data_IF_857246950944
#
_entry.id   IF_857246950944
#
_cell.length_a   1.000
_cell.length_b   1.000
_cell.length_c   1.000
_cell.angle_alpha   90.00
_cell.angle_beta   90.00
_cell.angle_gamma   90.00
#
_symmetry.space_group_name_H-M   'P 1'
#
loop_
_entity.id
_entity.type
_entity.pdbx_description
1 polymer ?
#
# COMPACT_ATOMS: atom_id res chain seq x y z
N UNK A 1 -12.23 16.18 -7.03
CA UNK A 1 -10.48 17.12 -7.08
C UNK A 1 -9.83 15.80 -6.40
N UNK A 2 -8.09 15.70 -7.04
CA UNK A 2 -7.23 14.73 -6.20
C UNK A 2 -6.35 15.28 -5.00
N UNK A 3 -6.06 14.85 -3.95
CA UNK A 3 -5.07 15.26 -3.16
C UNK A 3 -3.73 14.43 -3.49
N UNK A 4 -2.74 15.40 -2.99
CA UNK A 4 -1.63 14.41 -3.21
C UNK A 4 -0.50 15.08 -1.75
N UNK A 5 0.24 13.76 -1.69
CA UNK A 5 0.52 14.04 -0.23
C UNK A 5 2.63 13.90 -0.74
N UNK A 6 3.03 14.99 -0.99
CA UNK A 6 4.26 15.48 -1.40
C UNK A 6 5.42 15.51 -0.16
N UNK A 7 6.51 14.96 -0.94
CA UNK A 7 7.82 15.55 -0.68
C UNK A 7 8.26 16.92 -1.16
N UNK A 8 8.29 17.98 -0.38
CA UNK A 8 8.45 19.37 -0.65
C UNK A 8 10.08 19.27 -1.02
N UNK A 9 10.93 18.55 -0.22
CA UNK A 9 12.53 18.36 -0.08
C UNK A 9 12.80 17.98 -1.89
N UNK A 10 12.43 16.92 -1.75
CA UNK A 10 12.39 16.43 -3.17
C UNK A 10 11.99 16.53 -4.37
N UNK A 11 10.86 17.30 -3.84
CA UNK A 11 9.66 17.26 -5.09
C UNK A 11 8.86 16.28 -5.74
N UNK A 12 8.69 15.87 -4.95
CA UNK A 12 8.39 14.10 -5.71
C UNK A 12 6.77 14.18 -4.82
N UNK A 13 5.89 13.23 -5.56
CA UNK A 13 4.61 12.77 -5.59
C UNK A 13 4.87 11.37 -4.62
N UNK A 14 4.33 11.33 -2.81
CA UNK A 14 4.80 10.03 -2.10
C UNK A 14 3.30 9.15 -2.81
N UNK A 15 2.35 9.92 -2.65
CA UNK A 15 1.25 9.53 -2.55
C UNK A 15 -0.50 9.84 -2.93
N UNK A 16 -1.33 9.60 -3.82
CA UNK A 16 -2.61 10.15 -4.01
C UNK A 16 -3.60 9.47 -2.95
N UNK A 17 -4.57 11.10 -2.89
CA UNK A 17 -5.70 10.64 -1.66
C UNK A 17 -6.85 11.48 -2.57
N UNK A 18 -7.85 10.83 -1.76
CA UNK A 18 -9.54 11.30 -2.37
C UNK A 18 -9.89 12.22 -1.51
N UNK A 19 -9.04 12.92 -0.97
CA UNK A 19 -9.55 13.75 0.45
C UNK A 19 -8.41 14.40 0.96
N UNK A 20 -8.41 15.51 1.60
CA UNK A 20 -7.46 16.63 1.97
C UNK A 20 -6.95 15.97 3.29
N UNK A 21 -8.25 15.26 4.18
CA UNK A 21 -7.51 14.74 5.20
C UNK A 21 -7.20 13.30 5.18
N UNK A 22 -7.06 12.55 4.35
CA UNK A 22 -6.75 11.09 3.79
C UNK A 22 -5.00 11.80 3.80
N UNK A 23 -4.81 12.43 2.82
CA UNK A 23 -3.50 13.12 2.85
C UNK A 23 -2.83 13.71 3.90
N UNK A 24 -3.57 14.59 4.77
CA UNK A 24 -3.24 15.14 6.12
C UNK A 24 -2.85 13.72 6.89
N UNK A 25 -3.33 12.33 6.68
CA UNK A 25 -2.68 11.33 8.04
C UNK A 25 -1.78 10.69 7.34
N UNK A 26 -1.61 10.80 6.06
CA UNK A 26 -0.32 9.92 5.54
C UNK A 26 0.71 10.64 5.07
N UNK A 27 0.49 12.15 5.54
CA UNK A 27 1.78 13.16 5.43
C UNK A 27 2.53 13.63 6.51
N UNK A 28 1.50 13.25 7.58
CA UNK A 28 1.86 12.72 9.13
C UNK A 28 2.46 11.51 9.23
N UNK A 29 2.28 10.55 9.07
CA UNK A 29 2.62 9.37 9.08
C UNK A 29 3.58 9.30 8.45
N UNK A 30 4.24 9.93 7.55
CA UNK A 30 5.38 9.82 6.90
C UNK A 30 6.82 10.88 7.48
N UNK A 31 6.16 11.78 8.09
CA UNK A 31 6.85 12.59 8.74
C UNK A 31 7.50 12.27 10.43
N UNK A 32 6.35 11.56 10.56
CA UNK A 32 6.33 11.05 12.19
C UNK A 32 7.84 9.61 11.93
N UNK A 33 7.76 8.85 11.08
CA UNK A 33 8.04 7.56 10.61
C UNK A 33 10.06 8.41 10.01
N UNK A 34 10.31 9.56 9.56
CA UNK A 34 11.26 10.16 8.68
C UNK A 34 11.59 10.76 9.71
N UNK A 35 10.97 11.29 10.63
CA UNK A 35 11.60 12.73 11.64
C UNK A 35 11.72 13.92 10.87
N UNK A 36 11.09 14.22 9.79
CA UNK A 36 10.88 15.26 8.94
C UNK A 36 9.53 16.02 9.11
N UNK A 37 10.03 17.56 8.31
CA UNK A 37 8.52 18.22 8.55
C UNK A 37 8.22 18.72 6.71
N UNK A 38 8.64 18.30 5.77
CA UNK A 38 9.29 18.18 4.47
C UNK A 38 8.15 17.67 3.70
N UNK A 39 7.36 16.26 4.29
CA UNK A 39 6.04 16.07 3.64
C UNK A 39 4.59 16.70 3.90
N UNK A 40 4.42 16.78 2.88
CA UNK A 40 2.51 17.69 3.32
C UNK A 40 1.51 17.42 2.32
N UNK A 41 0.41 17.77 3.02
CA UNK A 41 -0.68 17.70 1.58
C UNK A 41 -0.74 19.01 0.72
N UNK A 42 -0.98 18.33 -0.74
CA UNK A 42 -1.12 19.64 -1.49
C UNK A 42 -2.24 19.04 -2.26
N UNK A 43 -3.10 20.07 -3.13
CA UNK A 43 -3.28 19.94 -4.27
C UNK A 43 -2.77 19.99 -6.02
N UNK A 44 -1.42 20.31 -5.50
CA UNK A 44 -0.42 20.12 -6.66
C UNK A 44 0.24 18.77 -6.86
N UNK A 45 0.03 18.27 -8.14
CA UNK A 45 1.30 16.82 -8.61
C UNK A 45 2.73 17.62 -9.03
N UNK A 46 3.55 16.83 -8.22
CA UNK A 46 4.86 16.79 -9.04
C UNK A 46 5.10 15.61 -9.85
N UNK A 47 5.66 15.70 -11.38
CA UNK A 47 5.90 14.46 -12.44
C UNK A 47 6.30 13.73 -11.71
N UNK A 48 7.56 13.70 -11.09
CA UNK A 48 7.95 12.85 -10.22
C UNK A 48 6.89 11.66 -9.07
N UNK A 49 6.49 10.70 -9.61
CA UNK A 49 5.86 9.54 -8.41
C UNK A 49 6.64 8.56 -8.10
N UNK A 50 6.49 8.28 -6.59
CA UNK A 50 7.26 6.77 -5.44
C UNK A 50 6.84 5.83 -6.05
N UNK A 51 7.35 4.95 -6.33
CA UNK A 51 7.00 3.87 -6.25
C UNK A 51 7.43 2.48 -5.72
N UNK A 52 6.80 1.55 -5.31
CA UNK A 52 7.33 0.19 -5.10
C UNK A 52 7.83 0.10 -3.50
N UNK A 53 9.15 -0.18 -3.20
CA UNK A 53 9.56 -0.13 -1.76
C UNK A 53 9.86 1.14 -1.78
N UNK A 54 10.46 1.80 -2.68
CA UNK A 54 10.72 3.21 -1.84
C UNK A 54 9.55 3.78 -1.39
N UNK A 55 7.99 3.51 -1.91
CA UNK A 55 7.28 4.88 -1.02
C UNK A 55 6.94 3.86 -0.13
N UNK A 56 7.33 2.42 0.43
CA UNK A 56 6.85 2.04 1.62
C UNK A 56 7.99 2.57 2.61
N UNK A 57 8.85 2.62 2.25
CA UNK A 57 10.10 3.21 2.85
C UNK A 57 9.41 4.90 3.97
N UNK A 58 8.39 5.85 3.14
CA UNK A 58 8.54 6.64 3.82
C UNK A 58 7.49 6.49 4.95
N UNK A 59 6.93 5.44 5.01
CA UNK A 59 6.36 4.90 6.11
C UNK A 59 6.77 3.49 6.81
N UNK A 60 7.82 3.38 6.69
CA UNK A 60 8.52 2.63 7.78
C UNK A 60 8.55 0.79 7.08
N UNK A 61 8.03 0.56 6.02
CA UNK A 61 8.03 -0.88 5.59
C UNK A 61 8.68 -0.93 4.15
N UNK A 62 9.00 -2.34 4.14
CA UNK A 62 9.01 -3.10 3.02
C UNK A 62 7.93 -3.77 2.64
N UNK A 63 7.86 -4.23 1.25
CA UNK A 63 6.93 -4.90 0.95
C UNK A 63 6.62 -6.37 1.61
N UNK A 64 7.62 -6.62 1.97
CA UNK A 64 8.04 -7.98 2.58
C UNK A 64 6.95 -8.08 4.10
N UNK A 65 7.48 -7.29 4.82
CA UNK A 65 7.36 -6.43 6.10
C UNK A 65 6.19 -6.19 6.39
N UNK A 66 5.41 -5.05 5.41
CA UNK A 66 3.69 -4.84 5.42
C UNK A 66 3.10 -6.18 4.85
N UNK A 67 3.53 -7.14 4.17
CA UNK A 67 2.41 -7.76 3.77
C UNK A 67 2.60 -9.31 5.09
N UNK A 68 3.43 -9.50 5.94
CA UNK A 68 3.45 -10.24 6.34
C UNK A 68 3.14 -9.76 7.88
N UNK A 69 3.18 -8.54 8.56
CA UNK A 69 2.23 -7.48 9.19
C UNK A 69 1.14 -8.00 9.10
N UNK A 70 0.29 -7.53 7.79
CA UNK A 70 -1.08 -7.06 7.68
C UNK A 70 -1.38 -8.80 7.91
N UNK A 71 -0.99 -9.54 6.81
CA UNK A 71 -1.47 -11.26 7.53
C UNK A 71 -1.43 -11.56 8.47
N UNK A 72 -0.48 -11.41 9.54
CA UNK A 72 -0.86 -11.57 10.87
C UNK A 72 -2.40 -11.25 11.78
N UNK A 73 -3.03 -10.41 11.09
CA UNK A 73 -4.21 -9.97 11.49
C UNK A 73 -5.05 -10.36 10.65
N UNK A 74 -5.17 -11.01 9.16
CA UNK A 74 -6.41 -11.78 8.74
C UNK A 74 -6.54 -13.08 9.21
N UNK A 75 -7.39 -13.25 8.83
CA UNK A 75 -7.81 -15.28 9.55
C UNK A 75 -6.94 -16.28 9.05
N UNK A 76 -7.05 -17.10 10.36
CA UNK A 76 -6.02 -18.03 10.22
C UNK A 76 -6.11 -19.12 8.89
N UNK A 77 -7.27 -19.47 8.52
CA UNK A 77 -7.11 -19.78 7.27
C UNK A 77 -6.45 -19.13 5.81
N UNK A 78 -6.72 -17.93 5.67
CA UNK A 78 -6.08 -17.22 5.06
C UNK A 78 -4.32 -17.28 5.21
N UNK A 79 -3.55 -16.81 6.47
CA UNK A 79 -2.31 -16.55 6.65
C UNK A 79 -1.38 -18.01 5.85
N UNK A 80 -1.78 -18.44 5.21
CA UNK A 80 -0.97 -19.76 4.65
C UNK A 80 -0.06 -18.70 3.43
N UNK A 81 1.17 -19.81 3.63
CA UNK A 81 2.40 -18.83 2.92
C UNK A 81 2.16 -18.50 1.27
N UNK A 82 1.50 -19.37 0.87
CA UNK A 82 1.59 -19.34 -0.89
C UNK A 82 0.39 -18.37 -0.85
N UNK A 83 -0.73 -17.64 -0.03
CA UNK A 83 -1.32 -16.54 0.06
C UNK A 83 -0.44 -15.08 -0.29
N UNK A 84 0.38 -15.32 1.57
CA UNK A 84 1.32 -14.04 1.21
C UNK A 84 2.52 -14.01 0.34
N UNK A 85 2.59 -15.17 -0.48
CA UNK A 85 3.58 -15.41 -1.34
C UNK A 85 2.60 -14.42 -2.81
N UNK A 86 1.47 -14.67 -3.45
CA UNK A 86 0.74 -14.18 -4.02
C UNK A 86 1.22 -12.53 -3.81
N UNK A 87 0.66 -11.84 -2.57
CA UNK A 87 0.44 -10.73 -3.16
C UNK A 87 1.76 -10.18 -2.96
N UNK A 88 3.01 -10.95 -2.47
CA UNK A 88 4.67 -10.10 -2.31
C UNK A 88 4.58 -10.25 -4.37
N UNK A 89 4.29 -11.43 -5.07
CA UNK A 89 4.44 -11.38 -6.17
C UNK A 89 4.01 -10.28 -6.78
N UNK A 90 2.71 -9.77 -6.34
CA UNK A 90 2.07 -9.10 -7.17
C UNK A 90 2.67 -8.07 -7.18
N UNK A 91 2.63 -6.90 -5.58
CA UNK A 91 3.51 -5.91 -5.46
C UNK A 91 5.05 -5.69 -5.86
N UNK A 92 5.82 -6.75 -6.42
CA UNK A 92 7.34 -7.02 -6.29
C UNK A 92 6.85 -7.02 -8.27
N UNK A 93 6.18 -7.29 -8.69
CA UNK A 93 5.95 -7.43 -10.31
C UNK A 93 4.19 -6.38 -11.00
N UNK A 94 4.39 -5.07 -10.35
CA UNK A 94 3.17 -4.43 -10.49
C UNK A 94 2.45 -4.63 -12.17
N UNK A 95 3.53 -4.49 -13.08
CA UNK A 95 3.24 -4.78 -14.18
C UNK A 95 2.68 -6.04 -14.56
N UNK A 96 2.83 -7.04 -14.03
CA UNK A 96 2.53 -8.52 -14.71
C UNK A 96 0.97 -8.51 -14.40
N UNK A 97 0.57 -9.46 -15.27
CA UNK A 97 -1.09 -9.55 -15.07
C UNK A 97 -1.47 -10.77 -13.86
N UNK A 98 -2.61 -10.73 -13.09
CA UNK A 98 -2.95 -10.92 -11.70
C UNK A 98 -3.30 -12.49 -12.27
N UNK A 99 -3.36 -13.36 -13.13
CA UNK A 99 -3.96 -14.56 -13.80
C UNK A 99 -1.62 -15.16 -13.80
N UNK A 100 -1.03 -14.15 -14.12
CA UNK A 100 0.85 -14.64 -14.00
C UNK A 100 0.92 -14.55 -13.00
N UNK A 101 0.60 -13.74 -11.94
CA UNK A 101 1.18 -13.89 -10.88
C UNK A 101 0.32 -14.96 -9.96
N UNK A 102 -0.56 -15.58 -9.76
CA UNK A 102 -1.41 -16.75 -9.17
C UNK A 102 -0.71 -18.18 -10.20
N UNK A 103 -0.17 -18.08 -11.55
CA UNK A 103 0.83 -19.32 -11.94
C UNK A 103 1.89 -19.15 -11.32
N UNK A 104 2.44 -18.33 -11.22
CA UNK A 104 3.89 -18.33 -10.71
C UNK A 104 4.10 -18.45 -9.16
N UNK A 105 2.77 -18.86 -8.51
CA UNK A 105 2.88 -19.45 -7.25
C UNK A 105 1.74 -20.70 -6.98
N UNK A 106 1.75 -21.34 -8.17
CA UNK A 106 0.89 -22.39 -7.97
C UNK A 106 -0.47 -22.27 -7.48
N UNK A 107 -1.23 -21.16 -8.34
CA UNK A 107 -2.55 -21.08 -7.54
C UNK A 107 -3.36 -20.77 -9.18
N UNK A 108 -4.64 -21.46 -8.63
CA UNK A 108 -5.65 -20.77 -9.77
C UNK A 108 -5.72 -19.01 -10.35
N UNK A 109 -6.18 -18.98 -11.66
CA UNK A 109 -5.96 -17.83 -12.06
C UNK A 109 -7.07 -16.65 -11.20
N UNK A 110 -8.25 -16.96 -10.63
CA UNK A 110 -9.37 -16.27 -9.83
C UNK A 110 -8.95 -16.80 -8.45
N UNK A 111 -8.53 -16.91 -8.01
CA UNK A 111 -7.61 -17.16 -6.52
C UNK A 111 -7.64 -15.67 -5.62
N UNK A 112 -6.80 -14.61 -6.05
CA UNK A 112 -6.84 -13.43 -5.91
C UNK A 112 -7.75 -12.50 -5.96
N UNK A 113 -9.06 -12.68 -6.49
CA UNK A 113 -10.46 -12.01 -5.96
C UNK A 113 -10.68 -12.35 -4.39
N UNK A 114 -10.83 -13.45 -4.02
CA UNK A 114 -11.00 -13.47 -3.07
C UNK A 114 -10.36 -12.89 -1.56
N UNK A 115 -8.85 -13.28 -2.32
CA UNK A 115 -7.74 -12.93 -1.40
C UNK A 115 -7.94 -11.59 -1.34
N UNK A 116 -7.84 -10.70 -1.90
CA UNK A 116 -7.47 -9.15 -2.20
C UNK A 116 -8.53 -8.79 -1.34
N UNK A 117 -10.03 -9.39 -1.19
CA UNK A 117 -11.30 -9.00 -0.61
C UNK A 117 -11.09 -8.71 0.99
N UNK A 118 -10.62 -9.77 1.51
CA UNK A 118 -10.06 -10.24 2.80
C UNK A 118 -9.08 -9.20 3.19
N UNK A 119 -7.91 -9.37 2.51
CA UNK A 119 -7.14 -7.96 2.26
C UNK A 119 -7.60 -6.79 2.67
N UNK A 120 -8.64 -6.26 2.27
CA UNK A 120 -8.79 -4.80 1.38
C UNK A 120 -9.72 -4.74 3.00
N UNK A 121 -10.71 -5.40 3.62
CA UNK A 121 -11.34 -5.59 4.60
C UNK A 121 -10.45 -5.67 6.29
N UNK A 122 -9.61 -6.31 6.01
CA UNK A 122 -8.51 -6.47 6.97
C UNK A 122 -8.05 -5.08 7.62
N UNK A 123 -7.23 -4.72 6.23
CA UNK A 123 -6.93 -3.56 6.07
C UNK A 123 -7.38 -1.96 6.58
N UNK A 124 -8.94 -2.20 5.69
CA UNK A 124 -9.84 -1.27 6.53
C UNK A 124 -10.32 -1.36 7.94
N UNK A 125 -10.19 -2.15 8.56
CA UNK A 125 -10.47 -2.49 10.00
C UNK A 125 -9.08 -2.13 10.84
N UNK A 126 -7.67 -1.86 10.16
CA UNK A 126 -6.48 -1.56 10.66
C UNK A 126 -6.84 -0.24 10.31
N UNK A 127 -7.35 0.49 9.39
CA UNK A 127 -7.68 2.20 9.31
C UNK A 127 -8.60 2.42 10.15
N UNK A 128 -9.54 1.57 10.76
CA UNK A 128 -10.22 2.43 11.62
C UNK A 128 -9.43 2.63 13.04
N UNK A 129 -8.75 1.56 12.99
CA UNK A 129 -8.11 1.21 14.34
C UNK A 129 -6.95 2.33 14.94
N UNK A 130 -6.56 2.69 13.81
CA UNK A 130 -5.32 3.44 13.36
C UNK A 130 -5.77 5.34 13.25
N UNK A 131 -6.57 5.74 13.65
CA UNK A 131 -6.94 7.17 13.06
C UNK A 131 -7.01 7.54 11.50
N UNK A 132 -7.31 6.24 10.45
CA UNK A 132 -7.11 6.40 9.36
C UNK A 132 -5.73 5.58 8.24
N UNK A 133 -5.24 5.09 9.01
CA UNK A 133 -3.63 4.92 8.56
C UNK A 133 -4.06 3.23 7.67
N UNK A 134 -4.63 3.47 6.74
CA UNK A 134 -5.17 2.22 6.03
C UNK A 134 -3.80 0.87 4.88
N UNK A 135 -3.23 0.09 5.31
CA UNK A 135 -1.86 -0.39 4.78
C UNK A 135 -2.39 -0.77 3.30
N UNK A 136 -4.06 -0.77 2.88
CA UNK A 136 -4.09 -0.57 1.16
C UNK A 136 -3.75 -0.06 0.72
N UNK A 137 -4.40 1.28 1.02
CA UNK A 137 -3.84 2.18 0.32
C UNK A 137 -2.31 2.53 -0.13
N UNK A 138 -1.19 1.82 0.45
CA UNK A 138 -0.20 1.89 0.73
C UNK A 138 0.06 0.87 -0.75
N UNK A 139 -0.39 -0.59 -0.04
CA UNK A 139 -0.62 -1.38 -1.85
C UNK A 139 -1.08 -0.85 -2.72
N UNK A 140 -1.69 -0.29 -2.87
CA UNK A 140 -2.52 0.15 -3.98
C UNK A 140 -1.83 1.50 -4.71
N UNK A 141 -1.11 1.97 -3.68
CA UNK A 141 0.13 3.25 -4.72
C UNK A 141 1.10 2.63 -5.23
N UNK A 142 1.50 1.11 -4.68
CA UNK A 142 2.30 0.47 -5.38
C UNK A 142 1.73 -0.53 -7.12
N UNK A 143 0.29 -0.96 -6.83
CA UNK A 143 -0.68 -1.33 -7.52
C UNK A 143 -2.08 -1.38 -7.92
N UNK A 144 -2.13 -0.58 -8.38
CA UNK A 144 -3.98 0.65 -8.26
C UNK A 144 -4.62 -1.15 -8.44
N UNK A 145 -4.64 -2.04 -9.33
CA UNK A 145 -5.48 -3.05 -9.13
C UNK A 145 -6.06 -4.41 -8.37
N UNK A 146 -4.93 -3.76 -7.18
CA UNK A 146 -5.25 -4.51 -5.72
C UNK A 146 -6.39 -4.66 -5.06
#
# INVERSE_FOLDING_TARGET
MAFYVNDTSECMTVLVCRTMREAEIYAGWANENLGVSSIRPSTTYYNNHITGDRLLGYFGFTIDSLVDRVFTLMPVRTRVDSNKLLIKTMLKNPTLSKASCCLQVDKYPTHYSRLSNTLSEHCAWVGLLSGGRNPMKLLRGIRGDL
#
